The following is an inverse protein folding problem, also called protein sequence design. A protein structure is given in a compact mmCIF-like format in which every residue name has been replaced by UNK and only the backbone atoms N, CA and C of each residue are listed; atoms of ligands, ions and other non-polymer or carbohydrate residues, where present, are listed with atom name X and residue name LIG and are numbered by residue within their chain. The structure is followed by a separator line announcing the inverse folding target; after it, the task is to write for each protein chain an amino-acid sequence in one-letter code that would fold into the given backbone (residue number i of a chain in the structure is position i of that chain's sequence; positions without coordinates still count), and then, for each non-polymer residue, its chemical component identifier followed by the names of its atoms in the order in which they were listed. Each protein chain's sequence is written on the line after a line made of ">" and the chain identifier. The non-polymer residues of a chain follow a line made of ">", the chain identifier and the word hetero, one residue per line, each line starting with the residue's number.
data_IF_538628116251
#
_entry.id   IF_538628116251
#
_cell.length_a   1.000
_cell.length_b   1.000
_cell.length_c   1.000
_cell.angle_alpha   90.00
_cell.angle_beta   90.00
_cell.angle_gamma   90.00
#
_symmetry.space_group_name_H-M   'P 1'
#
loop_
_entity.id
_entity.type
_entity.pdbx_description
1 polymer ?
#
# COMPACT_ATOMS: atom_id res chain seq x y z
N UNK A 1 9.01 -16.96 -10.33
CA UNK A 1 8.97 -15.60 -11.14
C UNK A 1 8.75 -15.00 -9.63
N UNK A 2 10.03 -14.22 -9.68
CA UNK A 2 9.99 -13.35 -8.48
C UNK A 2 9.69 -11.68 -9.17
N UNK A 3 8.23 -11.30 -8.20
CA UNK A 3 7.92 -10.60 -8.60
C UNK A 3 8.29 -9.77 -7.30
N UNK A 4 8.69 -8.14 -8.10
CA UNK A 4 9.74 -7.59 -7.68
C UNK A 4 8.57 -6.40 -7.00
N UNK A 5 8.31 -6.17 -5.65
CA UNK A 5 7.68 -5.11 -5.25
C UNK A 5 8.42 -3.99 -4.61
N UNK A 6 7.89 -2.86 -5.46
CA UNK A 6 8.41 -1.27 -4.68
C UNK A 6 7.13 -0.57 -4.38
N UNK A 7 7.55 -0.52 -3.14
CA UNK A 7 6.61 0.41 -2.35
C UNK A 7 6.80 1.63 -2.32
N UNK A 8 6.89 2.55 -2.93
CA UNK A 8 6.42 4.06 -2.86
C UNK A 8 5.43 4.94 -2.66
N UNK A 9 5.48 5.80 -1.65
CA UNK A 9 4.65 6.78 -0.50
C UNK A 9 5.06 8.31 -1.51
N UNK A 10 5.63 8.72 -2.63
CA UNK A 10 5.17 9.61 -3.04
C UNK A 10 4.85 9.17 -4.73
N UNK A 11 3.89 9.52 -5.08
CA UNK A 11 3.63 9.49 -6.39
C UNK A 11 3.88 10.29 -7.74
N UNK A 12 4.58 9.89 -8.77
CA UNK A 12 5.21 10.77 -9.58
C UNK A 12 3.70 11.68 -10.81
N UNK A 13 3.45 12.38 -10.65
CA UNK A 13 2.06 13.31 -11.87
C UNK A 13 0.42 12.07 -11.86
N UNK A 14 1.17 10.93 -11.87
CA UNK A 14 -0.55 10.41 -12.45
C UNK A 14 -1.76 10.52 -11.72
N UNK A 15 -1.56 10.15 -10.06
CA UNK A 15 -2.70 10.51 -9.43
C UNK A 15 -2.84 11.78 -8.37
N UNK A 16 -2.23 12.41 -8.59
CA UNK A 16 -1.70 14.38 -8.13
C UNK A 16 -2.45 14.06 -6.68
N UNK A 17 -1.22 13.25 -6.07
CA UNK A 17 -1.46 12.59 -4.53
C UNK A 17 -0.75 13.73 -4.04
N UNK A 18 -1.62 14.54 -2.91
CA UNK A 18 -0.89 15.92 -2.02
C UNK A 18 -0.26 15.40 -1.31
N UNK A 19 1.04 15.73 -1.30
CA UNK A 19 2.40 15.39 -0.13
C UNK A 19 1.42 15.32 1.63
N UNK A 20 0.85 15.75 1.63
CA UNK A 20 -0.05 15.60 3.04
C UNK A 20 -0.55 14.18 3.22
N UNK A 21 -0.64 13.43 1.66
CA UNK A 21 -1.53 11.86 1.98
C UNK A 21 -0.24 11.33 2.16
N UNK A 22 0.80 11.60 1.96
CA UNK A 22 2.03 10.37 2.14
C UNK A 22 2.44 10.87 3.92
N UNK A 23 2.44 11.99 4.40
CA UNK A 23 3.01 11.97 5.59
C UNK A 23 1.76 11.48 6.27
N UNK A 24 0.15 11.45 6.18
CA UNK A 24 -0.50 11.07 6.49
C UNK A 24 -0.11 9.19 6.82
N UNK A 25 0.22 8.64 5.59
CA UNK A 25 0.34 7.42 5.67
C UNK A 25 1.53 6.72 6.82
N UNK A 26 2.59 8.06 6.30
CA UNK A 26 3.46 8.08 7.46
C UNK A 26 3.01 7.86 8.97
N UNK A 27 2.57 8.57 9.19
CA UNK A 27 1.78 9.07 10.87
C UNK A 27 1.11 7.90 10.89
N UNK A 28 0.21 7.17 10.12
CA UNK A 28 -0.81 5.90 10.43
C UNK A 28 0.01 4.85 10.61
N UNK A 29 1.23 4.52 9.88
CA UNK A 29 2.11 3.47 10.13
C UNK A 29 3.26 3.61 11.27
N UNK A 30 3.50 5.08 11.50
CA UNK A 30 4.49 5.06 12.67
C UNK A 30 3.42 4.48 14.23
N UNK A 31 2.15 5.54 14.00
CA UNK A 31 1.26 5.44 15.24
C UNK A 31 0.75 3.51 15.44
N UNK A 32 0.88 2.92 14.53
CA UNK A 32 0.57 1.48 14.24
C UNK A 32 2.04 0.35 14.58
N UNK A 33 2.82 0.73 14.32
CA UNK A 33 3.92 0.00 14.44
C UNK A 33 4.01 -0.28 12.84
N UNK A 34 3.50 -0.38 12.46
CA UNK A 34 3.45 -0.78 10.55
C UNK A 34 4.53 -0.51 9.98
N UNK A 35 5.57 -1.43 9.33
CA UNK A 35 6.62 -1.05 9.09
C UNK A 35 6.63 -1.10 7.15
N UNK A 36 7.39 -0.93 6.46
CA UNK A 36 7.65 -1.34 4.82
C UNK A 36 7.34 -2.64 4.39
N UNK A 37 7.58 -3.39 5.32
CA UNK A 37 8.09 -5.00 5.41
C UNK A 37 6.82 -5.33 5.33
N UNK A 38 6.07 -5.35 6.57
CA UNK A 38 4.26 -5.17 6.62
C UNK A 38 3.64 -4.71 5.70
N UNK A 39 3.99 -3.91 4.92
CA UNK A 39 3.11 -3.70 3.92
C UNK A 39 3.44 -4.50 3.16
N UNK A 40 4.25 -5.05 2.09
CA UNK A 40 4.93 -5.79 1.72
C UNK A 40 4.39 -7.36 1.87
N UNK A 41 4.37 -7.69 3.06
CA UNK A 41 3.89 -9.52 3.70
C UNK A 41 2.22 -9.13 3.43
N UNK A 42 1.68 -7.95 3.63
CA UNK A 42 0.08 -7.73 2.97
C UNK A 42 0.09 -7.64 1.73
N UNK A 43 0.41 -7.14 0.73
CA UNK A 43 0.21 -6.88 -0.50
C UNK A 43 0.51 -8.80 -0.98
N UNK A 44 1.20 -9.51 -0.02
CA UNK A 44 1.97 -10.67 -1.30
C UNK A 44 1.02 -11.94 -0.47
N UNK A 45 0.82 -11.61 0.92
CA UNK A 45 0.08 -12.97 1.41
C UNK A 45 -1.06 -12.63 2.14
N UNK A 46 -1.50 -11.48 2.11
CA UNK A 46 -3.17 -10.86 2.66
C UNK A 46 -3.87 -11.01 2.00
N UNK A 47 -5.40 -11.59 2.35
CA UNK A 47 -6.40 -11.35 1.62
C UNK A 47 -6.90 -9.93 0.96
N UNK A 48 -6.92 -10.25 -0.28
CA UNK A 48 -7.39 -8.94 -1.32
C UNK A 48 -8.95 -8.38 -1.62
N UNK A 49 -9.56 -7.35 -1.17
CA UNK A 49 -10.42 -7.00 -1.62
C UNK A 49 -10.64 -5.46 -2.46
N UNK A 50 -11.03 -5.56 -3.33
CA UNK A 50 -10.69 -4.31 -4.53
C UNK A 50 -12.32 -3.60 -4.33
N UNK A 51 -11.88 -2.53 -3.78
CA UNK A 51 -13.07 -1.34 -3.52
C UNK A 51 -13.57 -1.18 -5.43
N UNK A 52 -14.67 0.18 -4.93
CA UNK A 52 -15.48 1.08 -6.01
C UNK A 52 -14.78 1.94 -6.77
N UNK A 53 -13.15 2.29 -5.74
CA UNK A 53 -12.15 3.30 -6.36
C UNK A 53 -11.11 2.92 -6.78
N UNK A 54 -11.20 1.60 -6.90
CA UNK A 54 -10.19 0.59 -7.43
C UNK A 54 -8.78 0.63 -7.12
N UNK A 55 -9.09 1.11 -5.76
CA UNK A 55 -8.26 1.08 -4.76
C UNK A 55 -8.06 -0.82 -4.05
N UNK A 56 -7.24 -1.31 -3.49
CA UNK A 56 -6.92 -2.38 -3.04
C UNK A 56 -6.61 -2.60 -1.58
N UNK A 57 -7.40 -2.90 -1.23
CA UNK A 57 -7.55 -3.34 0.82
C UNK A 57 -6.81 -5.02 0.71
N UNK A 58 -5.44 -4.36 1.31
CA UNK A 58 -5.04 -6.26 1.59
C UNK A 58 -5.36 -6.53 3.27
N UNK A 59 -5.95 -7.26 4.21
CA UNK A 59 -6.29 -7.39 5.45
C UNK A 59 -4.63 -8.68 5.46
N UNK A 60 -4.10 -8.34 6.87
CA UNK A 60 -3.48 -9.79 6.74
C UNK A 60 -2.77 -9.47 8.18
N UNK A 61 -2.91 -10.70 8.70
CA UNK A 61 -3.25 -10.59 10.77
C UNK A 61 -3.92 -9.37 10.94
N UNK A 62 -3.77 -8.73 11.57
CA UNK A 62 -4.24 -7.54 12.82
C UNK A 62 -3.69 -6.21 12.08
N UNK A 63 -3.61 -6.23 10.60
CA UNK A 63 -3.67 -4.80 9.76
C UNK A 63 -4.14 -5.05 8.60
N UNK A 64 -4.58 -4.11 8.14
CA UNK A 64 -5.13 -3.89 6.54
C UNK A 64 -3.95 -2.94 5.92
N UNK A 65 -3.99 -2.70 5.06
CA UNK A 65 -3.15 -1.69 3.55
C UNK A 65 -4.36 -1.46 2.51
N UNK A 66 -4.88 -0.10 2.38
CA UNK A 66 -5.11 0.26 1.65
C UNK A 66 -4.04 1.14 0.74
N UNK A 67 -4.15 0.19 -1.00
CA UNK A 67 -3.39 1.13 -1.70
C UNK A 67 -3.98 0.41 -3.02
N UNK A 68 -2.76 1.43 -3.97
CA UNK A 68 -2.95 1.32 -5.57
C UNK A 68 -1.72 0.39 -6.02
N UNK A 69 -1.79 0.02 -6.86
CA UNK A 69 -0.91 -1.21 -7.85
C UNK A 69 -1.10 -1.03 -9.21
N UNK A 70 0.44 -1.02 -9.53
CA UNK A 70 0.57 -0.11 -10.99
C UNK A 70 1.63 -1.00 -11.38
N UNK A 71 1.01 -2.14 -12.58
CA UNK A 71 1.94 -3.43 -12.84
C UNK A 71 2.28 -2.72 -14.13
N UNK A 72 3.89 -2.71 -14.08
CA UNK A 72 4.74 -2.84 -15.13
C UNK A 72 5.94 -4.18 -15.71
N UNK A 73 5.28 -4.88 -15.96
CA UNK A 73 6.15 -6.24 -16.56
C UNK A 73 5.86 -6.87 -15.23
N UNK A 74 7.10 -7.16 -14.43
CA UNK A 74 7.37 -7.74 -13.42
C UNK A 74 7.15 -7.51 -12.37
N UNK A 75 7.08 -5.77 -12.38
CA UNK A 75 7.50 -5.04 -11.02
C UNK A 75 5.76 -4.66 -10.29
N UNK A 76 5.57 -5.03 -9.44
CA UNK A 76 4.93 -4.44 -8.97
C UNK A 76 4.91 -2.78 -8.49
N UNK A 77 4.90 -1.89 -8.50
CA UNK A 77 4.43 -0.44 -8.27
C UNK A 77 3.30 -0.49 -7.13
N UNK A 78 3.78 -0.19 -5.82
CA UNK A 78 2.71 -0.44 -4.66
C UNK A 78 2.36 1.46 -3.95
N UNK A 79 1.19 1.61 -3.89
CA UNK A 79 0.87 3.38 -3.12
C UNK A 79 0.28 3.02 -2.44
N UNK A 80 0.79 3.15 -0.88
CA UNK A 80 0.05 2.82 0.21
C UNK A 80 -1.00 4.37 0.13
N UNK A 81 -2.22 4.38 0.42
CA UNK A 81 -3.05 5.31 0.84
C UNK A 81 -3.56 5.18 2.34
N UNK A 82 -3.36 4.20 3.06
CA UNK A 82 -3.60 4.35 4.24
C UNK A 82 -3.33 2.81 4.40
N UNK A 83 -3.28 2.83 6.08
CA UNK A 83 -2.67 1.55 6.67
C UNK A 83 -4.07 1.68 8.28
N UNK A 84 -4.32 0.16 8.49
CA UNK A 84 -5.51 0.26 9.56
C UNK A 84 -5.16 -1.14 10.54
N UNK A 85 -5.61 -1.07 11.46
CA UNK A 85 -6.10 -1.88 12.14
C UNK A 85 -7.31 -2.68 11.87
N UNK A 86 -6.83 -4.00 12.27
CA UNK A 86 -8.28 -4.44 12.09
C UNK A 86 -8.84 -5.35 13.58
#
# INVERSE_FOLDING_TARGET
>A
MDIKINVAFRNLKHWQDSEKRSEHVFDRMKERAIGKEQIKEAVLKGAKTIRADKSILATYRWYAVAYREFRIKDVRKIYPITVMEV
#
